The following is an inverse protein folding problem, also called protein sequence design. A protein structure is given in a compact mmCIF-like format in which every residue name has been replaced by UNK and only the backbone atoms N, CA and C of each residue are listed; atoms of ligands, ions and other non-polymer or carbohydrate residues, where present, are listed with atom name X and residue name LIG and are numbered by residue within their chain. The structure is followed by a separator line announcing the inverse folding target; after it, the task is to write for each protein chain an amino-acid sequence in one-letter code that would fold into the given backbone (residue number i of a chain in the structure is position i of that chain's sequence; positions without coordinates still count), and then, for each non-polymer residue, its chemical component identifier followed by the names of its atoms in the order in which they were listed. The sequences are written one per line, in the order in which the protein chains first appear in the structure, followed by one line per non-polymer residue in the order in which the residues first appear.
data_IF_298096663286
#
_entry.id   IF_298096663286
#
_cell.length_a   1.000
_cell.length_b   1.000
_cell.length_c   1.000
_cell.angle_alpha   90.00
_cell.angle_beta   90.00
_cell.angle_gamma   90.00
#
_symmetry.space_group_name_H-M   'P 1'
#
loop_
_entity.id
_entity.type
_entity.pdbx_description
1 polymer ?
#
# COMPACT_ATOMS: atom_id res chain seq x y z
N UNK A 1 -5.77 -10.00 -15.41
CA UNK A 1 -6.60 -10.98 -15.23
C UNK A 1 -6.64 -11.90 -13.92
N UNK A 2 -5.77 -12.34 -13.32
CA UNK A 2 -5.10 -13.26 -12.33
C UNK A 2 -5.16 -13.09 -10.58
N UNK A 3 -5.24 -11.38 -10.82
CA UNK A 3 -5.41 -10.70 -9.39
C UNK A 3 -6.78 -11.36 -8.12
N UNK A 4 -7.51 -10.58 -9.58
CA UNK A 4 -9.54 -10.78 -8.87
C UNK A 4 -9.76 -11.86 -8.63
N UNK A 5 -9.14 -12.48 -9.07
CA UNK A 5 -9.69 -14.22 -8.53
C UNK A 5 -9.03 -14.21 -7.51
N UNK A 6 -7.90 -14.44 -6.94
CA UNK A 6 -7.04 -14.61 -6.01
C UNK A 6 -8.16 -14.00 -4.38
N UNK A 7 -8.95 -13.19 -4.49
CA UNK A 7 -9.38 -12.41 -3.52
C UNK A 7 -11.03 -12.52 -3.75
N UNK A 8 -11.50 -13.81 -4.88
CA UNK A 8 -12.85 -13.94 -4.83
C UNK A 8 -13.38 -13.08 -5.83
N UNK A 9 -12.89 -12.31 -6.19
CA UNK A 9 -14.08 -11.25 -6.81
C UNK A 9 -13.86 -11.99 -8.58
N UNK A 10 -14.92 -11.56 -8.85
CA UNK A 10 -15.12 -12.08 -10.30
C UNK A 10 -14.94 -10.63 -11.51
N UNK A 11 -15.73 -9.71 -11.04
CA UNK A 11 -15.84 -7.98 -11.62
C UNK A 11 -15.84 -7.08 -10.60
N UNK A 12 -15.80 -5.75 -11.62
CA UNK A 12 -15.74 -4.84 -10.23
C UNK A 12 -16.56 -4.04 -11.03
N UNK A 13 -17.62 -2.99 -10.65
CA UNK A 13 -18.45 -2.07 -11.21
C UNK A 13 -18.36 -0.95 -10.84
N UNK A 14 -17.94 0.52 -11.35
CA UNK A 14 -18.09 1.72 -10.92
C UNK A 14 -19.50 2.13 -11.42
N UNK A 15 -20.70 2.57 -10.31
CA UNK A 15 -21.79 3.50 -10.67
C UNK A 15 -21.46 4.85 -10.48
N UNK A 16 -21.74 5.55 -11.32
CA UNK A 16 -22.22 7.02 -10.94
C UNK A 16 -23.43 7.33 -10.04
N UNK A 17 -22.99 7.76 -8.62
CA UNK A 17 -24.59 8.17 -7.88
C UNK A 17 -24.30 9.20 -7.75
N UNK A 18 -25.70 10.08 -6.98
CA UNK A 18 -25.91 11.40 -6.76
C UNK A 18 -25.13 11.51 -5.12
N UNK A 19 -24.57 12.25 -5.11
CA UNK A 19 -23.58 12.92 -3.90
C UNK A 19 -24.55 13.38 -2.47
N UNK A 20 -24.40 12.31 -1.98
CA UNK A 20 -25.41 12.54 -0.72
C UNK A 20 -24.85 13.76 0.22
N UNK A 21 -25.33 14.29 0.70
CA UNK A 21 -25.13 15.56 1.45
C UNK A 21 -25.63 15.22 3.27
N UNK A 22 -24.59 15.12 3.63
CA UNK A 22 -24.61 14.75 5.23
C UNK A 22 -25.78 16.34 5.94
N UNK A 23 -25.56 16.96 5.43
CA UNK A 23 -25.99 18.67 5.82
C UNK A 23 -27.38 18.84 5.12
N UNK A 24 -28.02 18.29 4.18
CA UNK A 24 -29.00 18.53 3.30
C UNK A 24 -30.31 19.10 4.26
N UNK A 25 -29.85 18.72 5.75
CA UNK A 25 -31.46 19.20 6.31
C UNK A 25 -31.26 20.04 7.74
N UNK A 26 -30.10 20.88 7.99
CA UNK A 26 -29.45 21.63 8.79
C UNK A 26 -30.75 23.12 9.26
N UNK A 27 -31.74 23.35 9.77
CA UNK A 27 -32.15 24.11 10.01
C UNK A 27 -31.45 25.26 10.91
N UNK A 28 -31.27 26.75 10.08
CA UNK A 28 -30.30 27.28 10.61
C UNK A 28 -31.57 28.70 10.25
N UNK A 29 -31.78 29.72 11.36
CA UNK A 29 -32.35 31.03 11.69
C UNK A 29 -31.45 31.47 10.63
N UNK A 30 -30.23 31.68 10.43
CA UNK A 30 -28.81 32.51 10.16
C UNK A 30 -28.65 32.53 8.93
N UNK A 31 -29.11 33.67 7.75
CA UNK A 31 -29.29 33.65 6.69
C UNK A 31 -27.63 33.24 5.80
N UNK A 32 -26.29 34.25 6.30
CA UNK A 32 -24.79 33.83 5.83
C UNK A 32 -25.04 32.02 5.64
N UNK A 33 -25.52 31.57 7.28
CA UNK A 33 -25.20 30.13 6.98
C UNK A 33 -26.28 29.41 6.05
N UNK A 34 -27.23 29.47 5.59
CA UNK A 34 -28.01 29.18 4.38
C UNK A 34 -27.26 29.50 3.48
N UNK A 35 -27.04 30.77 2.93
CA UNK A 35 -25.79 30.37 1.74
C UNK A 35 -25.02 29.69 1.49
N UNK A 36 -24.40 29.33 2.39
CA UNK A 36 -22.63 28.91 2.88
C UNK A 36 -23.69 27.59 2.68
N UNK A 37 -24.65 27.07 3.03
CA UNK A 37 -24.66 25.60 3.01
C UNK A 37 -25.06 24.95 1.11
N UNK A 38 -26.09 26.20 1.09
CA UNK A 38 -26.60 26.38 -0.41
C UNK A 38 -25.30 26.47 -1.70
N UNK A 39 -24.51 27.06 -1.23
CA UNK A 39 -23.04 27.00 -1.91
C UNK A 39 -22.58 25.93 -2.62
N UNK A 40 -22.24 25.29 -1.24
CA UNK A 40 -21.64 23.65 -0.75
C UNK A 40 -22.48 23.14 -1.42
N UNK A 41 -23.77 22.70 -1.55
CA UNK A 41 -24.78 21.89 -1.50
C UNK A 41 -24.37 21.86 -3.14
N UNK A 42 -24.17 23.59 -3.88
CA UNK A 42 -24.55 23.32 -5.40
C UNK A 42 -23.14 23.08 -5.85
N UNK A 43 -22.16 23.12 -5.59
CA UNK A 43 -20.80 22.91 -5.90
C UNK A 43 -20.53 21.03 -5.91
N UNK A 44 -21.48 20.23 -4.75
CA UNK A 44 -21.17 18.96 -4.54
C UNK A 44 -22.26 18.41 -5.25
N UNK A 45 -23.09 18.80 -6.47
CA UNK A 45 -24.33 18.48 -6.96
C UNK A 45 -23.13 18.59 -7.97
N UNK A 46 -22.76 19.70 -8.77
CA UNK A 46 -21.67 19.14 -9.84
C UNK A 46 -20.34 18.56 -9.92
N UNK A 47 -20.09 17.60 -8.88
CA UNK A 47 -19.15 16.69 -8.76
C UNK A 47 -20.06 15.44 -9.30
N UNK A 48 -19.42 14.33 -9.66
CA UNK A 48 -19.41 13.34 -10.01
C UNK A 48 -18.95 12.38 -8.92
N UNK A 49 -19.74 11.75 -7.98
CA UNK A 49 -19.38 10.59 -7.20
C UNK A 49 -19.91 9.43 -8.04
N UNK A 50 -18.76 8.56 -7.75
CA UNK A 50 -18.55 7.14 -8.02
C UNK A 50 -18.83 5.95 -6.47
N UNK A 51 -19.62 5.29 -6.91
CA UNK A 51 -19.75 3.65 -6.00
C UNK A 51 -19.17 2.47 -6.68
N UNK A 52 -18.44 2.15 -5.99
CA UNK A 52 -17.72 1.07 -6.35
C UNK A 52 -18.39 -0.79 -5.62
N UNK A 53 -18.91 -1.29 -6.61
CA UNK A 53 -19.38 -2.37 -6.13
C UNK A 53 -18.45 -3.66 -7.01
N UNK A 54 -18.17 -4.73 -5.83
CA UNK A 54 -17.64 -6.27 -6.32
C UNK A 54 -18.27 -7.19 -6.15
N UNK A 55 -18.00 -7.81 -7.87
CA UNK A 55 -19.15 -8.94 -7.94
C UNK A 55 -18.54 -10.44 -7.51
N UNK A 56 -19.02 -10.95 -6.65
CA UNK A 56 -18.30 -12.35 -6.07
C UNK A 56 -19.11 -13.60 -6.48
N UNK A 57 -18.29 -14.55 -6.81
CA UNK A 57 -19.55 -15.42 -7.41
C UNK A 57 -19.50 -16.59 -5.76
N UNK A 58 -20.51 -16.93 -5.59
CA UNK A 58 -21.46 -18.24 -5.05
C UNK A 58 -21.67 -19.18 -5.46
N UNK A 59 -21.93 -20.36 -4.19
CA UNK A 59 -22.76 -21.66 -4.57
C UNK A 59 -23.73 -21.18 -5.58
N UNK A 60 -24.86 -19.95 -5.05
CA UNK A 60 -26.10 -20.06 -5.88
C UNK A 60 -26.39 -18.77 -6.63
N UNK A 61 -24.89 -18.70 -7.49
CA UNK A 61 -24.71 -17.31 -8.83
C UNK A 61 -23.94 -16.32 -7.72
N UNK A 62 -24.34 -15.54 -8.84
CA UNK A 62 -23.41 -13.94 -8.76
C UNK A 62 -24.07 -12.94 -7.15
N UNK A 63 -23.17 -12.38 -6.49
CA UNK A 63 -23.60 -11.14 -5.67
C UNK A 63 -22.78 -10.13 -5.87
N UNK A 64 -23.42 -9.06 -6.43
CA UNK A 64 -22.85 -7.41 -5.70
C UNK A 64 -22.91 -6.97 -5.11
N UNK A 65 -22.02 -6.60 -3.91
CA UNK A 65 -21.93 -6.12 -2.99
C UNK A 65 -21.37 -4.85 -2.91
N UNK A 66 -21.41 -3.52 -2.21
CA UNK A 66 -20.84 -2.07 -2.22
C UNK A 66 -19.33 -2.79 -1.40
N UNK A 67 -18.86 -1.88 -2.11
CA UNK A 67 -17.36 -1.86 -1.67
C UNK A 67 -17.11 -1.54 0.12
N UNK A 68 -17.97 -1.32 0.67
CA UNK A 68 -17.53 -0.80 1.90
C UNK A 68 -18.03 -2.08 2.82
N UNK A 69 -18.57 -2.91 2.26
CA UNK A 69 -18.60 -4.28 3.10
C UNK A 69 -17.49 -5.44 2.64
N UNK A 70 -16.33 -5.36 2.16
CA UNK A 70 -15.25 -5.95 1.88
C UNK A 70 -14.27 -5.65 3.16
N UNK A 71 -13.20 -6.73 3.05
CA UNK A 71 -11.95 -6.34 4.35
C UNK A 71 -11.63 -5.34 3.59
N UNK A 72 -10.71 -4.57 4.48
CA UNK A 72 -9.72 -3.27 4.47
C UNK A 72 -8.64 -3.96 3.10
N UNK A 73 -8.20 -5.26 3.41
CA UNK A 73 -7.20 -6.07 3.17
C UNK A 73 -7.55 -5.90 0.74
N UNK A 74 -9.27 -6.40 1.27
CA UNK A 74 -9.68 -6.23 -0.45
C UNK A 74 -9.91 -4.71 -0.78
N UNK A 75 -10.40 -3.94 -0.22
CA UNK A 75 -10.68 -2.79 -0.56
C UNK A 75 -9.30 -1.73 -1.12
N UNK A 76 -8.25 -2.30 -0.35
CA UNK A 76 -6.74 -1.29 -1.13
C UNK A 76 -6.63 -2.57 -2.11
N UNK A 77 -6.50 -3.77 -1.84
CA UNK A 77 -5.70 -3.78 -3.47
C UNK A 77 -7.13 -3.48 -4.70
N UNK A 78 -8.38 -3.14 -4.57
CA UNK A 78 -9.19 -2.81 -5.46
C UNK A 78 -8.72 -1.25 -5.38
N UNK A 79 -8.71 -0.50 -4.71
CA UNK A 79 -8.33 0.68 -5.16
C UNK A 79 -6.80 0.94 -5.31
N UNK A 80 -5.79 0.14 -5.31
CA UNK A 80 -4.14 -0.31 -5.51
C UNK A 80 -4.18 -0.63 -6.97
N UNK A 81 -4.90 -1.34 -7.71
CA UNK A 81 -5.25 -2.16 -8.88
C UNK A 81 -5.07 -0.88 -9.61
N UNK A 82 -5.88 -0.10 -9.66
CA UNK A 82 -5.62 1.00 -10.44
C UNK A 82 -4.71 2.05 -10.84
N UNK A 83 -4.41 2.45 -9.73
CA UNK A 83 -3.21 3.47 -9.85
C UNK A 83 -1.68 2.02 -10.59
N UNK A 84 -1.68 0.98 -10.01
CA UNK A 84 -0.79 0.07 -10.67
C UNK A 84 -0.75 0.06 -11.79
N UNK A 85 -2.15 -0.12 -12.55
CA UNK A 85 -2.32 -0.35 -13.78
C UNK A 85 -1.80 0.82 -15.08
N UNK A 86 -2.25 1.85 -14.30
CA UNK A 86 -2.16 3.39 -14.57
C UNK A 86 -0.41 3.34 -14.67
N UNK A 87 0.17 3.47 -14.17
CA UNK A 87 1.55 3.26 -13.89
C UNK A 87 2.60 2.62 -15.32
N UNK A 88 1.83 0.99 -15.21
CA UNK A 88 2.56 0.36 -16.14
C UNK A 88 1.93 0.66 -17.49
N UNK A 89 0.83 1.10 -17.90
CA UNK A 89 0.65 1.32 -19.46
C UNK A 89 1.23 3.17 -19.70
N UNK A 90 1.06 3.38 -18.57
CA UNK A 90 1.91 4.97 -19.00
C UNK A 90 2.82 5.32 -19.08
N UNK A 91 3.98 4.27 -18.52
CA UNK A 91 5.64 4.74 -17.88
C UNK A 91 5.52 5.71 -17.02
N UNK A 92 4.53 5.74 -16.06
CA UNK A 92 4.70 6.63 -14.94
C UNK A 92 5.30 6.03 -13.36
N UNK A 93 5.69 7.09 -13.01
CA UNK A 93 6.06 6.79 -11.45
C UNK A 93 4.64 6.77 -10.17
N UNK A 94 4.71 5.55 -9.53
CA UNK A 94 3.83 5.33 -8.33
C UNK A 94 4.86 5.44 -7.16
N UNK A 95 4.07 6.54 -5.99
CA UNK A 95 5.10 6.60 -5.24
C UNK A 95 3.73 5.93 -3.99
N UNK A 96 4.38 4.92 -3.34
CA UNK A 96 3.26 3.90 -2.35
C UNK A 96 3.70 4.09 -1.04
N UNK A 97 3.42 4.40 0.24
CA UNK A 97 3.39 4.77 1.59
C UNK A 97 2.74 3.49 2.33
N UNK A 98 3.67 2.67 2.87
CA UNK A 98 2.97 1.48 3.72
C UNK A 98 2.36 0.26 2.38
N UNK A 99 2.90 0.16 1.28
CA UNK A 99 2.54 -0.56 0.02
C UNK A 99 1.97 -2.29 0.55
N UNK A 100 2.60 -2.97 1.77
CA UNK A 100 2.26 -3.96 2.50
C UNK A 100 1.15 -4.08 3.72
N UNK A 101 0.69 -2.58 3.70
CA UNK A 101 -0.36 -2.29 4.88
C UNK A 101 -1.46 -3.15 4.34
N UNK A 102 -1.92 -3.93 5.58
CA UNK A 102 -3.51 -5.34 5.52
C UNK A 102 -2.97 -6.30 4.43
N UNK A 103 -1.84 -6.10 3.82
CA UNK A 103 -1.40 -7.80 2.98
C UNK A 103 -0.65 -8.59 3.83
N UNK A 104 -1.18 -9.60 3.30
CA UNK A 104 -0.12 -11.12 3.26
C UNK A 104 1.27 -10.63 2.79
N UNK A 105 2.41 -10.79 3.56
CA UNK A 105 3.72 -11.05 2.18
C UNK A 105 3.33 -11.70 1.06
N UNK A 106 2.55 -12.37 0.62
CA UNK A 106 2.48 -13.44 -0.52
C UNK A 106 2.08 -12.54 -1.41
N UNK A 107 1.11 -11.78 -1.00
CA UNK A 107 0.29 -10.80 -1.85
C UNK A 107 0.57 -9.84 -2.21
N UNK A 108 2.05 -8.93 -1.47
CA UNK A 108 3.03 -7.98 -1.63
C UNK A 108 3.64 -8.38 -3.09
N UNK A 109 4.44 -9.82 -2.39
CA UNK A 109 5.20 -10.23 -3.45
C UNK A 109 4.90 -10.70 -4.80
N UNK A 110 3.14 -11.10 -4.56
CA UNK A 110 2.89 -10.98 -6.26
C UNK A 110 2.32 -9.95 -6.92
N UNK A 111 1.80 -9.01 -6.29
CA UNK A 111 1.63 -7.97 -7.08
C UNK A 111 3.03 -6.92 -7.68
N UNK A 112 4.02 -7.05 -6.85
CA UNK A 112 5.53 -6.57 -7.40
C UNK A 112 6.22 -7.33 -8.66
N UNK A 113 5.55 -8.62 -8.30
CA UNK A 113 6.09 -9.90 -9.24
C UNK A 113 5.47 -9.17 -10.68
N UNK A 114 3.98 -8.91 -10.39
CA UNK A 114 3.14 -8.80 -11.61
C UNK A 114 3.76 -7.20 -12.30
N UNK A 115 4.07 -6.72 -11.61
CA UNK A 115 4.58 -5.27 -11.83
C UNK A 115 5.86 -5.56 -12.41
N UNK A 116 7.22 -6.60 -12.13
CA UNK A 116 8.18 -6.80 -12.74
C UNK A 116 8.07 -7.21 -14.29
N UNK A 117 6.86 -8.15 -14.37
CA UNK A 117 7.07 -9.02 -15.65
C UNK A 117 5.52 -8.31 -16.71
N UNK A 118 5.38 -7.41 -15.97
CA UNK A 118 4.16 -6.59 -16.91
C UNK A 118 4.66 -5.17 -17.64
N UNK A 119 5.35 -5.00 -16.61
CA UNK A 119 5.90 -3.36 -17.36
C UNK A 119 7.32 -3.82 -18.02
N UNK A 120 6.67 -3.17 -19.49
CA UNK A 120 7.80 -2.96 -20.74
C UNK A 120 8.51 -1.90 -21.12
N UNK A 121 8.35 -1.04 -19.82
CA UNK A 121 8.36 0.69 -20.09
C UNK A 121 9.66 0.96 -18.95
N UNK A 122 9.73 2.13 -19.25
CA UNK A 122 10.41 3.18 -17.65
C UNK A 122 9.13 3.48 -16.47
N UNK A 123 8.14 2.62 -16.72
CA UNK A 123 7.26 2.64 -14.75
C UNK A 123 8.18 2.40 -13.88
N UNK A 124 7.72 2.97 -12.68
CA UNK A 124 8.55 2.38 -11.55
C UNK A 124 7.59 2.49 -10.45
N UNK A 125 8.03 1.83 -9.56
CA UNK A 125 7.50 2.19 -8.25
C UNK A 125 8.07 2.30 -7.06
N UNK A 126 7.80 3.34 -6.28
CA UNK A 126 8.86 3.39 -5.14
C UNK A 126 7.96 3.36 -3.95
N UNK A 127 8.36 2.17 -2.93
CA UNK A 127 7.42 1.81 -2.08
C UNK A 127 7.93 1.77 -0.76
N UNK A 128 7.14 2.70 0.66
CA UNK A 128 8.11 2.13 1.73
C UNK A 128 6.90 0.49 1.88
N UNK A 129 7.59 -0.29 2.92
CA UNK A 129 7.29 -1.27 3.50
C UNK A 129 7.53 -1.48 4.98
N UNK A 130 7.12 -2.40 6.09
CA UNK A 130 7.44 -2.71 6.87
C UNK A 130 7.46 -4.11 6.91
N UNK A 131 6.96 -4.97 5.74
CA UNK A 131 7.72 -6.38 5.55
C UNK A 131 8.57 -7.18 5.51
N UNK A 132 9.44 -7.51 6.33
CA UNK A 132 10.86 -7.74 6.10
C UNK A 132 11.21 -9.30 5.33
N UNK A 133 9.98 -9.72 5.32
CA UNK A 133 9.75 -10.86 4.37
C UNK A 133 9.89 -10.99 2.55
N UNK A 134 9.68 -9.22 2.75
CA UNK A 134 10.29 -8.82 1.14
C UNK A 134 11.50 -8.33 0.96
N UNK A 135 12.58 -8.37 2.02
CA UNK A 135 13.59 -8.23 1.52
C UNK A 135 14.64 -9.34 0.91
N UNK A 136 14.09 -9.94 0.35
CA UNK A 136 15.02 -11.44 -0.32
C UNK A 136 14.92 -11.39 -1.79
N UNK A 137 16.12 -11.86 -2.53
CA UNK A 137 16.63 -11.46 -3.52
C UNK A 137 15.52 -12.20 -4.49
N UNK A 138 14.61 -13.12 -4.34
CA UNK A 138 13.51 -13.64 -5.22
C UNK A 138 12.49 -12.73 -5.84
N UNK A 139 12.58 -11.68 -5.44
CA UNK A 139 11.46 -10.73 -5.37
C UNK A 139 12.37 -9.57 -5.91
N UNK A 140 13.64 -8.79 -5.63
CA UNK A 140 13.91 -7.89 -5.63
C UNK A 140 15.36 -7.67 -5.73
N UNK A 141 16.17 -7.36 -6.80
CA UNK A 141 17.84 -7.25 -6.61
C UNK A 141 18.34 -6.07 -5.40
N UNK A 142 19.45 -6.43 -4.76
CA UNK A 142 19.71 -5.63 -4.10
C UNK A 142 19.87 -4.03 -4.00
N UNK A 143 20.01 -3.62 -5.29
CA UNK A 143 20.00 -2.23 -5.82
C UNK A 143 18.51 -1.55 -5.89
N UNK A 144 17.27 -2.57 -5.62
CA UNK A 144 16.20 -2.58 -5.01
C UNK A 144 15.61 -2.44 -3.92
N UNK A 145 16.62 -2.89 -2.90
CA UNK A 145 16.33 -2.45 -1.07
C UNK A 145 17.09 -1.35 -0.83
N UNK A 146 16.36 -0.52 -0.61
CA UNK A 146 16.78 0.46 0.44
C UNK A 146 16.66 0.10 1.88
N UNK A 147 17.45 0.93 2.62
CA UNK A 147 17.05 1.35 4.30
C UNK A 147 16.78 2.88 4.30
N UNK A 148 16.30 3.19 5.24
CA UNK A 148 16.46 4.39 6.15
C UNK A 148 16.95 4.31 7.68
N UNK A 149 17.92 4.79 7.97
CA UNK A 149 18.59 4.92 9.13
C UNK A 149 18.19 6.29 10.00
N UNK A 150 17.98 6.17 11.23
CA UNK A 150 17.52 7.61 11.72
C UNK A 150 19.01 8.07 13.05
N UNK A 151 19.06 9.17 12.60
CA UNK A 151 20.20 8.82 13.93
C UNK A 151 19.98 10.30 15.26
N UNK A 152 19.62 9.10 16.17
CA UNK A 152 18.75 10.07 17.15
C UNK A 152 19.43 11.58 17.95
N UNK A 153 21.00 11.54 17.43
CA UNK A 153 21.46 12.80 18.54
C UNK A 153 21.03 13.95 17.28
N UNK A 154 21.32 14.03 16.32
CA UNK A 154 20.99 14.85 15.09
C UNK A 154 19.56 14.83 14.67
N UNK A 155 18.91 13.97 14.54
CA UNK A 155 17.42 13.58 14.45
C UNK A 155 17.39 13.29 12.73
N UNK A 156 18.53 13.32 12.07
CA UNK A 156 18.81 13.36 10.57
C UNK A 156 18.44 11.51 9.91
N UNK A 157 18.09 11.39 8.91
CA UNK A 157 17.48 10.27 8.25
C UNK A 157 18.33 10.17 6.97
N UNK A 158 19.23 8.84 6.83
CA UNK A 158 20.07 8.60 5.95
C UNK A 158 19.73 7.21 5.18
N UNK A 159 19.19 7.94 3.71
CA UNK A 159 19.29 6.69 3.34
C UNK A 159 20.24 6.29 2.14
N UNK A 160 20.43 4.13 2.11
CA UNK A 160 21.24 4.05 1.42
C UNK A 160 20.81 2.71 0.71
N UNK A 161 21.33 1.92 -0.37
CA UNK A 161 21.31 1.29 -0.58
C UNK A 161 21.68 -0.29 -0.22
N UNK A 162 20.68 -1.87 -0.04
CA UNK A 162 21.52 -2.86 0.51
C UNK A 162 22.83 -3.09 -0.23
N UNK A 163 23.17 -2.80 -1.86
CA UNK A 163 24.46 -2.65 -2.63
C UNK A 163 25.45 -1.59 -1.63
N UNK A 164 25.41 -1.17 -0.83
CA UNK A 164 26.42 0.43 -0.76
C UNK A 164 27.02 -1.02 1.17
N UNK A 165 26.08 -1.60 1.09
CA UNK A 165 26.63 -2.33 2.32
C UNK A 165 27.87 -3.10 2.07
N UNK A 166 29.11 -2.93 2.68
CA UNK A 166 30.29 -3.52 2.68
C UNK A 166 30.40 -4.90 2.85
N UNK A 167 30.53 -5.85 2.59
CA UNK A 167 30.67 -7.26 3.26
C UNK A 167 31.57 -7.46 4.11
N UNK A 168 31.20 -7.72 5.52
CA UNK A 168 32.53 -8.34 6.35
C UNK A 168 32.06 -9.67 6.26
N UNK A 169 32.58 -10.39 5.71
CA UNK A 169 32.67 -12.13 5.81
C UNK A 169 31.52 -12.74 6.20
N UNK A 170 30.58 -12.78 5.75
CA UNK A 170 29.37 -14.03 5.40
C UNK A 170 28.85 -13.74 3.59
N UNK A 171 28.57 -14.80 3.13
CA UNK A 171 27.91 -15.66 1.68
C UNK A 171 26.59 -15.04 1.88
N UNK A 172 26.44 -13.90 1.35
CA UNK A 172 25.20 -13.50 1.32
C UNK A 172 24.00 -14.31 1.35
N UNK A 173 23.30 -14.36 2.74
CA UNK A 173 21.70 -15.44 1.72
C UNK A 173 20.83 -14.52 1.36
N UNK A 174 19.83 -15.25 -0.03
CA UNK A 174 19.47 -15.04 -0.74
C UNK A 174 18.03 -13.98 0.17
N UNK A 175 17.82 -14.42 1.21
CA UNK A 175 17.07 -13.29 2.05
C UNK A 175 17.66 -13.06 3.39
N UNK A 176 17.36 -11.49 2.83
CA UNK A 176 17.89 -10.54 4.26
C UNK A 176 17.18 -10.20 5.92
N UNK A 177 15.59 -10.66 5.78
CA UNK A 177 14.96 -10.27 6.40
C UNK A 177 15.64 -10.25 7.77
N UNK A 178 16.43 -11.53 8.66
CA UNK A 178 17.23 -12.27 9.59
C UNK A 178 18.39 -11.19 9.75
N UNK A 179 19.08 -10.88 8.60
CA UNK A 179 20.17 -9.88 8.84
C UNK A 179 20.15 -8.45 9.32
N UNK A 180 18.50 -7.91 8.40
CA UNK A 180 17.84 -6.89 9.50
C UNK A 180 17.24 -6.67 10.37
N UNK A 181 16.62 -8.35 10.99
CA UNK A 181 16.33 -8.23 11.89
C UNK A 181 17.29 -8.39 13.25
N UNK A 182 18.14 -9.05 12.54
CA UNK A 182 19.74 -8.98 13.55
C UNK A 182 20.44 -7.70 13.89
N UNK A 183 19.37 -6.76 13.08
CA UNK A 183 20.37 -5.26 13.12
C UNK A 183 21.46 -4.96 12.33
N UNK A 184 21.52 -6.50 11.45
CA UNK A 184 23.13 -5.85 10.43
C UNK A 184 23.25 -4.94 9.72
N UNK A 185 22.18 -4.01 9.53
CA UNK A 185 22.04 -2.79 8.36
C UNK A 185 21.93 -1.75 9.19
N UNK A 186 21.92 -1.64 10.73
CA UNK A 186 21.59 -0.43 11.28
C UNK A 186 19.92 0.12 11.37
N UNK A 187 19.68 0.21 10.25
CA UNK A 187 18.12 0.21 10.09
C UNK A 187 16.80 -0.15 11.33
N UNK A 188 17.15 -0.71 12.26
CA UNK A 188 16.20 -1.25 13.18
C UNK A 188 15.57 -0.11 13.59
N UNK A 189 14.35 -0.29 14.23
CA UNK A 189 13.70 0.21 15.36
C UNK A 189 14.54 0.26 16.61
N UNK A 190 14.52 1.60 16.47
CA UNK A 190 15.24 2.52 17.90
C UNK A 190 14.50 2.17 19.15
N UNK A 191 14.52 1.17 19.88
CA UNK A 191 14.27 0.98 21.47
C UNK A 191 15.26 1.83 22.42
N UNK A 192 14.39 2.14 23.30
CA UNK A 192 14.86 3.03 24.04
C UNK A 192 15.61 1.80 25.20
N UNK A 193 15.41 0.74 25.30
CA UNK A 193 15.82 -0.26 26.43
C UNK A 193 16.36 -1.41 25.76
N UNK A 194 18.01 -1.33 25.60
CA UNK A 194 18.46 -2.64 24.51
C UNK A 194 17.86 -3.58 24.91
N UNK A 195 18.25 -4.45 26.57
CA UNK A 195 17.51 -5.17 27.12
C UNK A 195 16.16 -5.80 26.88
N UNK A 196 15.28 -5.05 26.25
CA UNK A 196 13.84 -5.23 26.22
C UNK A 196 14.26 -6.02 24.19
N UNK A 197 14.93 -5.06 23.83
CA UNK A 197 15.09 -5.56 22.23
C UNK A 197 16.15 -6.83 22.12
N UNK A 198 17.17 -7.44 22.99
CA UNK A 198 17.46 -8.39 23.12
C UNK A 198 16.71 -9.62 23.46
N UNK A 199 15.23 -9.16 23.95
CA UNK A 199 14.53 -10.18 24.31
C UNK A 199 13.32 -10.67 22.96
N UNK A 200 13.61 -9.78 22.27
CA UNK A 200 12.64 -10.15 20.80
C UNK A 200 13.72 -9.99 20.02
N UNK A 201 14.72 -10.49 19.35
CA UNK A 201 15.59 -11.16 18.79
C UNK A 201 15.28 -12.49 18.84
N UNK A 202 15.10 -13.43 17.93
CA UNK A 202 14.83 -14.74 17.69
C UNK A 202 16.26 -15.28 18.21
N UNK A 203 16.45 -16.43 19.11
CA UNK A 203 17.80 -17.01 19.50
C UNK A 203 18.77 -17.57 18.49
N UNK A 204 19.70 -17.43 18.23
CA UNK A 204 20.46 -16.86 16.75
C UNK A 204 21.23 -18.98 16.90
#
# INVERSE_FOLDING_TARGET
KKILPAFQINDIYLDEVAPEFPFGNIKTDDDNLKNLFSSIQNFAKNQKVFSLRVVKKTANGEISVPIDFESEGTKKIVYLLGPIYNAMINNNLLLVDEFDSKFHTLLSKFLFRIFHAQSEGFSQVIAAVQDVNLMNTDCFRRDQIWFVDKDVKSGSSHLYSLVEYKEKQRSLKPSYGNDYLSGAFDAIPLFDNLNEFEKLMPEG
#
